data_IF_007130005114
#
_entry.id   IF_007130005114
#
_cell.length_a   1.000
_cell.length_b   1.000
_cell.length_c   1.000
_cell.angle_alpha   90.00
_cell.angle_beta   90.00
_cell.angle_gamma   90.00
#
_symmetry.space_group_name_H-M   'P 1'
#
loop_
_entity.id
_entity.type
_entity.pdbx_description
1 polymer ?
#
# COMPACT_ATOMS: atom_id res chain seq x y z
N UNK A 1 16.32 -5.14 -13.86
CA UNK A 1 15.24 -5.81 -12.67
C UNK A 1 15.57 -6.87 -12.44
N UNK A 2 16.22 -7.19 -11.62
CA UNK A 2 17.18 -8.33 -10.85
C UNK A 2 15.58 -8.98 -9.91
N UNK A 3 15.23 -9.87 -10.35
CA UNK A 3 14.54 -10.72 -9.29
C UNK A 3 15.29 -11.58 -8.29
N UNK A 4 14.99 -10.77 -6.91
CA UNK A 4 15.90 -11.80 -6.04
C UNK A 4 15.22 -12.67 -5.46
N UNK A 5 15.28 -14.36 -5.61
CA UNK A 5 14.36 -15.00 -5.23
C UNK A 5 15.12 -15.56 -3.93
N UNK A 6 14.43 -15.38 -2.58
CA UNK A 6 14.57 -15.84 -1.27
C UNK A 6 14.00 -17.35 -1.75
N UNK A 7 14.73 -18.51 -1.04
CA UNK A 7 14.58 -19.94 -1.62
C UNK A 7 13.20 -20.81 -1.27
N UNK A 8 13.13 -21.87 -2.07
CA UNK A 8 12.47 -22.79 -1.33
C UNK A 8 10.75 -23.47 -1.58
N UNK A 9 10.71 -23.41 -2.46
CA UNK A 9 9.63 -25.05 -2.87
C UNK A 9 8.22 -25.27 -2.46
N UNK A 10 7.74 -24.07 -2.02
CA UNK A 10 5.99 -23.27 -1.84
C UNK A 10 6.27 -22.46 -3.16
N UNK A 11 4.82 -23.07 -3.88
CA UNK A 11 4.36 -22.04 -4.93
C UNK A 11 4.53 -20.77 -4.68
N UNK A 12 5.13 -20.14 -5.34
CA UNK A 12 5.58 -18.59 -5.36
C UNK A 12 4.52 -17.94 -4.77
N UNK A 13 4.82 -16.99 -3.40
CA UNK A 13 3.44 -16.13 -2.94
C UNK A 13 2.81 -15.25 -4.29
N UNK A 14 1.81 -15.45 -4.39
CA UNK A 14 0.66 -14.72 -5.19
C UNK A 14 -0.38 -13.34 -3.89
N UNK A 15 0.06 -12.37 -4.82
CA UNK A 15 -1.06 -11.54 -3.95
C UNK A 15 -1.99 -10.35 -4.93
N UNK A 16 -3.31 -10.64 -4.74
CA UNK A 16 -4.41 -10.87 -4.45
C UNK A 16 -5.39 -9.66 -4.13
N UNK A 17 -5.40 -8.41 -4.81
CA UNK A 17 -6.05 -7.30 -4.19
C UNK A 17 -7.52 -7.73 -3.62
N UNK A 18 -7.92 -7.11 -2.45
CA UNK A 18 -9.29 -7.11 -2.48
C UNK A 18 -10.08 -6.17 -1.61
N UNK A 19 -11.43 -5.86 -2.05
CA UNK A 19 -12.02 -4.84 -1.37
C UNK A 19 -11.76 -4.52 0.50
N UNK A 20 -11.72 -5.53 1.25
CA UNK A 20 -10.98 -5.47 2.64
C UNK A 20 -9.93 -5.04 2.77
N UNK A 21 -8.75 -5.49 1.98
CA UNK A 21 -7.27 -5.72 2.07
C UNK A 21 -6.20 -6.17 0.95
N UNK A 22 -5.86 -7.50 0.92
CA UNK A 22 -5.24 -7.98 -0.02
C UNK A 22 -5.22 -9.84 0.62
N UNK A 23 -5.43 -11.15 -0.48
CA UNK A 23 -5.27 -12.06 0.03
C UNK A 23 -4.14 -12.66 -0.57
N UNK A 24 -3.40 -13.47 0.28
CA UNK A 24 -2.04 -14.13 -0.03
C UNK A 24 -1.56 -15.45 0.30
N UNK A 25 -1.60 -15.74 -1.46
CA UNK A 25 -1.58 -17.11 -1.56
C UNK A 25 -0.62 -18.50 -1.40
N UNK A 26 0.03 -18.97 -0.80
CA UNK A 26 1.26 -19.95 -0.88
C UNK A 26 0.71 -21.35 -1.14
N UNK A 27 1.09 -21.77 -1.87
CA UNK A 27 0.63 -23.19 -2.68
C UNK A 27 -0.97 -23.60 -2.55
N UNK A 28 -1.67 -24.33 -1.45
CA UNK A 28 -2.72 -24.41 -1.55
C UNK A 28 -3.60 -23.42 0.01
N UNK A 29 -2.68 -22.64 0.42
CA UNK A 29 -2.70 -21.59 1.60
C UNK A 29 -3.75 -20.38 1.07
N UNK A 30 -4.95 -19.79 1.46
CA UNK A 30 -4.96 -18.73 0.91
C UNK A 30 -5.40 -18.21 2.17
N UNK A 31 -4.61 -16.71 2.75
CA UNK A 31 -5.31 -16.16 3.36
C UNK A 31 -5.10 -14.37 3.62
N UNK A 32 -6.16 -13.91 4.15
CA UNK A 32 -6.45 -12.81 3.74
C UNK A 32 -5.82 -11.77 4.77
N UNK A 33 -5.47 -11.15 4.31
CA UNK A 33 -4.95 -10.16 5.19
C UNK A 33 -5.68 -8.34 5.21
N UNK A 34 -5.61 -7.65 5.95
CA UNK A 34 -6.18 -6.22 5.85
C UNK A 34 -4.68 -5.49 5.11
N UNK A 35 -5.12 -3.83 5.16
CA UNK A 35 -4.45 -3.36 4.40
C UNK A 35 -3.49 -2.56 5.11
N UNK A 36 -3.08 -3.08 6.68
CA UNK A 36 -2.20 -2.91 7.62
C UNK A 36 -0.92 -4.31 7.25
N UNK A 37 -0.92 -5.12 7.03
CA UNK A 37 -0.97 -6.73 6.79
C UNK A 37 -1.25 -7.54 8.21
N UNK A 38 -1.98 -7.28 8.68
CA UNK A 38 -2.76 -7.81 9.70
C UNK A 38 -3.81 -9.55 8.85
N UNK A 39 -3.97 -10.35 9.80
CA UNK A 39 -4.58 -11.48 9.67
C UNK A 39 -5.46 -11.42 9.53
N UNK A 40 -6.64 -10.99 8.49
CA UNK A 40 -7.98 -11.15 8.89
C UNK A 40 -8.68 -12.31 9.01
N UNK A 41 -8.48 -13.66 7.70
CA UNK A 41 -8.74 -14.88 7.93
C UNK A 41 -7.57 -15.64 7.45
N UNK A 42 -7.59 -16.69 8.21
CA UNK A 42 -6.54 -17.88 7.85
C UNK A 42 -7.62 -18.61 7.18
N UNK A 43 -6.80 -19.50 5.87
CA UNK A 43 -7.85 -20.82 4.76
C UNK A 43 -7.75 -21.65 5.38
N UNK A 44 -8.54 -22.63 5.29
CA UNK A 44 -8.81 -24.19 6.03
C UNK A 44 -7.76 -25.58 5.41
N UNK A 45 -6.34 -24.71 4.84
CA UNK A 45 -5.99 -25.34 4.44
C UNK A 45 -4.15 -25.02 4.89
N UNK A 46 -4.36 -24.13 5.02
CA UNK A 46 -3.43 -23.22 5.93
C UNK A 46 -2.62 -23.78 7.00
N UNK A 47 -1.24 -24.51 7.06
CA UNK A 47 -0.69 -24.85 7.78
C UNK A 47 0.39 -23.68 8.67
N UNK A 48 1.12 -24.13 9.93
CA UNK A 48 1.17 -22.89 10.83
C UNK A 48 2.33 -22.08 9.72
N UNK A 49 3.00 -22.97 9.08
CA UNK A 49 4.70 -22.68 8.35
C UNK A 49 4.49 -21.18 7.26
N UNK A 50 3.17 -22.25 6.63
CA UNK A 50 2.54 -21.33 5.61
C UNK A 50 2.06 -20.19 6.06
N UNK A 51 0.80 -19.98 7.06
CA UNK A 51 0.58 -19.02 7.49
C UNK A 51 1.70 -17.80 8.08
N UNK A 52 2.95 -18.28 8.72
CA UNK A 52 3.95 -17.30 8.80
C UNK A 52 4.63 -16.92 8.03
N UNK A 53 4.75 -17.44 6.97
CA UNK A 53 5.64 -17.24 5.46
C UNK A 53 4.30 -16.05 4.52
N UNK A 54 3.09 -16.64 5.21
CA UNK A 54 2.28 -15.52 4.13
C UNK A 54 2.16 -14.01 5.10
N UNK A 55 2.32 -13.94 6.14
CA UNK A 55 2.50 -13.16 7.13
C UNK A 55 3.42 -12.01 6.85
N UNK A 56 4.93 -12.35 6.68
CA UNK A 56 5.91 -12.20 5.62
C UNK A 56 5.62 -11.61 4.50
N UNK A 57 5.07 -11.98 3.72
CA UNK A 57 4.88 -11.27 2.80
C UNK A 57 3.85 -10.53 2.55
N UNK A 58 2.93 -10.41 3.77
CA UNK A 58 2.04 -9.50 3.60
C UNK A 58 2.76 -8.09 4.57
N UNK A 59 3.61 -8.07 5.29
CA UNK A 59 4.31 -7.26 5.90
C UNK A 59 5.51 -6.88 4.79
N UNK A 60 5.87 -7.37 3.95
CA UNK A 60 7.03 -6.93 2.88
C UNK A 60 6.13 -6.28 1.83
N UNK A 61 4.50 -6.88 1.65
CA UNK A 61 3.72 -5.85 0.80
C UNK A 61 3.59 -4.53 1.02
N UNK A 62 3.08 -4.81 2.29
CA UNK A 62 2.61 -3.31 3.55
C UNK A 62 4.21 -2.24 3.06
N UNK A 63 5.17 -3.19 3.74
CA UNK A 63 6.52 -2.08 3.24
C UNK A 63 7.03 -2.00 2.38
N UNK A 64 6.84 -2.59 1.68
CA UNK A 64 7.12 -1.99 -0.44
C UNK A 64 5.97 -1.01 -0.74
N UNK A 65 4.73 -1.03 -0.52
CA UNK A 65 3.63 -0.26 -0.97
C UNK A 65 3.97 1.24 0.39
N UNK A 66 4.18 0.90 1.05
CA UNK A 66 4.61 2.47 2.47
C UNK A 66 6.52 2.71 2.09
N UNK A 67 7.02 1.60 1.43
CA UNK A 67 8.34 1.74 0.66
C UNK A 67 8.36 2.61 -0.36
N UNK A 68 7.55 2.91 -1.50
CA UNK A 68 7.37 3.45 -2.33
C UNK A 68 6.66 4.88 -1.71
N UNK A 69 6.31 5.24 -0.60
CA UNK A 69 6.00 6.60 -0.15
C UNK A 69 7.52 7.26 -0.30
N UNK A 70 7.86 7.41 -1.55
CA UNK A 70 8.75 8.27 -1.64
C UNK A 70 7.80 9.81 -1.02
N UNK A 71 8.66 10.63 -0.20
CA UNK A 71 8.31 11.25 0.92
C UNK A 71 7.52 12.19 0.28
N UNK A 72 6.42 12.90 0.28
CA UNK A 72 5.55 13.63 -0.05
C UNK A 72 6.09 14.79 -0.32
N UNK A 73 6.33 15.21 -1.64
CA UNK A 73 6.67 16.55 -2.03
C UNK A 73 5.92 17.92 -2.01
N UNK A 74 5.37 18.52 -1.27
CA UNK A 74 4.03 19.28 -1.62
C UNK A 74 5.38 20.71 -2.20
N UNK A 75 4.36 20.95 -3.28
CA UNK A 75 4.44 22.20 -3.93
C UNK A 75 3.05 23.09 -3.50
N UNK A 76 3.66 24.59 -3.04
CA UNK A 76 2.52 25.60 -3.20
C UNK A 76 2.53 25.73 -4.22
N UNK A 77 0.97 26.38 -4.68
CA UNK A 77 0.61 27.40 -5.85
C UNK A 77 -0.13 28.32 -4.97
N UNK A 78 -0.61 29.00 -6.57
CA UNK A 78 -1.69 30.52 -6.38
C UNK A 78 -2.89 30.08 -5.60
N UNK A 79 -3.49 28.71 -5.51
CA UNK A 79 -4.92 28.87 -5.35
C UNK A 79 -4.88 27.47 -4.08
N UNK A 80 -3.56 26.76 -3.57
CA UNK A 80 -3.41 26.12 -3.22
C UNK A 80 -2.20 25.27 -3.06
N UNK A 81 -2.20 23.62 -2.95
CA UNK A 81 -0.85 23.44 -2.96
C UNK A 81 -0.97 21.67 -3.67
N UNK A 82 -0.01 21.62 -4.09
CA UNK A 82 0.28 20.16 -4.94
C UNK A 82 1.23 19.30 -4.06
N UNK A 83 0.32 17.84 -4.31
CA UNK A 83 1.15 16.64 -3.45
C UNK A 83 1.86 15.19 -4.13
N UNK A 84 3.12 15.12 -4.33
CA UNK A 84 3.64 14.21 -5.69
C UNK A 84 4.34 12.77 -4.50
N UNK A 85 3.61 11.55 -4.68
CA UNK A 85 3.87 10.08 -4.01
C UNK A 85 4.38 9.97 -5.32
N UNK A 86 5.52 9.59 -5.16
CA UNK A 86 5.98 8.72 -6.40
C UNK A 86 5.78 9.35 -7.70
N UNK A 87 4.80 8.68 -8.36
CA UNK A 87 3.87 8.87 -9.83
C UNK A 87 2.53 9.44 -9.55
N UNK A 88 2.10 9.38 -8.70
CA UNK A 88 0.71 9.91 -8.22
C UNK A 88 0.83 11.50 -7.61
N UNK A 89 0.12 11.94 -8.35
CA UNK A 89 0.37 13.33 -8.42
C UNK A 89 -1.65 14.22 -8.01
N UNK A 90 -1.46 14.61 -6.76
CA UNK A 90 -3.02 15.41 -6.21
C UNK A 90 -2.53 16.96 -6.01
N UNK A 91 -3.58 17.26 -6.61
CA UNK A 91 -3.69 18.97 -6.05
C UNK A 91 -5.39 19.03 -5.04
N UNK A 92 -4.27 19.80 -3.44
CA UNK A 92 -5.36 20.45 -2.64
C UNK A 92 -5.48 22.05 -2.60
N UNK A 93 -6.81 22.34 -2.18
CA UNK A 93 -6.71 23.65 -2.12
C UNK A 93 -6.10 24.32 -0.77
N UNK A 94 -6.12 25.70 -0.37
CA UNK A 94 -5.83 25.99 0.69
C UNK A 94 -6.21 25.74 2.17
N UNK A 95 -7.74 24.70 2.12
CA UNK A 95 -8.21 24.16 3.37
C UNK A 95 -7.89 22.37 3.25
N UNK A 96 -6.81 21.98 2.70
CA UNK A 96 -6.69 20.42 2.41
C UNK A 96 -7.69 19.72 1.84
N UNK A 97 -8.73 20.61 0.72
CA UNK A 97 -9.99 19.87 0.20
C UNK A 97 -8.79 19.18 -1.09
N UNK A 98 -9.40 18.09 -1.62
CA UNK A 98 -8.79 17.62 -2.87
C UNK A 98 -9.81 18.08 -4.03
N UNK A 99 -8.80 18.81 -4.52
CA UNK A 99 -9.51 19.51 -6.15
C UNK A 99 -8.92 18.61 -7.70
N UNK A 100 -7.73 18.42 -7.36
CA UNK A 100 -7.76 17.41 -8.28
C UNK A 100 -6.92 16.18 -7.87
N UNK A 101 -7.81 14.95 -7.92
CA UNK A 101 -6.80 13.63 -7.51
C UNK A 101 -6.33 13.53 -9.08
N UNK A 102 -4.96 13.34 -9.38
CA UNK A 102 -4.37 13.18 -10.74
C UNK A 102 -4.60 11.55 -10.45
N UNK A 103 -4.23 11.29 -12.12
CA UNK A 103 -4.83 9.99 -12.77
C UNK A 103 -3.45 9.15 -12.50
N UNK A 104 -3.70 8.33 -11.99
CA UNK A 104 -2.29 7.02 -11.70
C UNK A 104 -2.13 6.89 -9.98
N UNK A 105 -2.87 7.89 -9.30
CA UNK A 105 -3.01 7.60 -7.68
C UNK A 105 -4.07 6.20 -7.39
N UNK A 106 -3.21 5.49 -6.85
CA UNK A 106 -3.35 4.20 -5.93
C UNK A 106 -4.29 4.91 -4.73
N UNK A 107 -5.07 4.14 -3.99
CA UNK A 107 -5.71 4.46 -2.65
C UNK A 107 -5.12 4.48 -1.71
N UNK A 108 -3.62 4.42 -1.53
CA UNK A 108 -3.06 4.32 -0.47
C UNK A 108 -2.10 5.39 -0.94
N UNK A 109 -1.26 6.06 -1.97
CA UNK A 109 -0.66 7.29 -2.52
C UNK A 109 -1.33 8.57 -2.12
N UNK A 110 -3.28 8.16 -2.66
CA UNK A 110 -4.37 9.32 -2.45
C UNK A 110 -4.80 9.30 -0.90
N UNK A 111 -4.44 8.32 -0.15
CA UNK A 111 -4.67 8.54 1.75
C UNK A 111 -3.31 9.45 2.49
N UNK A 112 -2.11 8.98 1.27
CA UNK A 112 -0.75 9.38 2.56
C UNK A 112 -0.99 11.14 1.44
N UNK A 113 -1.02 11.42 0.43
CA UNK A 113 -1.74 12.59 0.02
C UNK A 113 -2.11 13.54 0.82
N UNK A 114 -3.27 13.04 1.41
CA UNK A 114 -4.31 13.42 1.91
C UNK A 114 -3.94 14.12 3.02
N UNK A 115 -3.06 12.51 4.31
CA UNK A 115 -2.57 13.12 5.68
C UNK A 115 -1.81 14.37 5.35
N UNK A 116 -0.66 14.36 4.29
CA UNK A 116 0.46 15.43 4.22
C UNK A 116 -0.46 16.37 3.72
N UNK A 117 -1.58 16.66 2.91
CA UNK A 117 -1.72 18.26 3.20
C UNK A 117 -2.99 18.58 4.03
N UNK A 118 -3.41 17.55 5.35
CA UNK A 118 -3.45 17.62 6.64
C UNK A 118 -2.95 18.57 7.27
N UNK A 119 -1.09 17.90 7.42
CA UNK A 119 -0.44 18.21 8.13
C UNK A 119 0.17 19.81 7.55
N UNK A 120 -0.14 19.72 6.32
CA UNK A 120 0.45 20.98 5.85
C UNK A 120 -0.03 22.12 6.26
N UNK A 121 -1.77 22.19 6.29
CA UNK A 121 -2.71 23.28 6.33
C UNK A 121 -3.11 23.39 8.27
N UNK A 122 -2.29 22.33 8.80
CA UNK A 122 -2.18 22.85 10.45
C UNK A 122 -1.17 23.12 10.62
N UNK A 123 -0.05 23.61 9.84
CA UNK A 123 1.13 24.40 10.08
C UNK A 123 0.73 25.96 10.30
#
# INVERSE_FOLDING_TARGET
MMFSSIAGQCGQPQITPSPIGFEVSIGNCDALFDRSGNLVQGGPMCDDIQLHEARQVARDYVSQQQGSSSQPQIHPTATGFEVNIGDCYARFDSTGTLVHGGSMCDDIELNEARQAARDYVSR
#
